data_IF_965914163706
#
_entry.id   IF_965914163706
#
_cell.length_a   1.000
_cell.length_b   1.000
_cell.length_c   1.000
_cell.angle_alpha   90.00
_cell.angle_beta   90.00
_cell.angle_gamma   90.00
#
_symmetry.space_group_name_H-M   'P 1'
#
loop_
_entity.id
_entity.type
_entity.pdbx_description
1 polymer ?
#
# COMPACT_ATOMS: atom_id res chain seq x y z
N UNK A 1 -17.62 10.87 -47.57
CA UNK A 1 -17.37 9.37 -46.71
C UNK A 1 -16.26 9.87 -46.07
N UNK A 2 -17.00 9.38 -44.29
CA UNK A 2 -15.84 9.63 -43.17
C UNK A 2 -15.03 8.14 -43.18
N UNK A 3 -14.05 8.07 -43.00
CA UNK A 3 -13.07 6.77 -42.45
C UNK A 3 -12.93 7.23 -41.21
N UNK A 4 -13.15 5.81 -40.29
CA UNK A 4 -13.02 6.04 -38.70
C UNK A 4 -12.35 4.43 -38.42
N UNK A 5 -11.14 4.71 -37.95
CA UNK A 5 -10.01 3.30 -37.19
C UNK A 5 -10.24 2.96 -36.26
N UNK A 6 -10.55 1.77 -35.76
CA UNK A 6 -10.29 1.27 -34.55
C UNK A 6 -8.69 1.13 -33.94
N UNK A 7 -8.65 2.27 -32.63
CA UNK A 7 -7.49 2.17 -32.18
C UNK A 7 -7.35 0.83 -31.10
N UNK A 8 -6.20 0.58 -31.16
CA UNK A 8 -5.36 -0.58 -30.43
C UNK A 8 -5.92 -0.58 -28.88
N UNK A 9 -5.90 0.33 -28.37
CA UNK A 9 -5.89 0.44 -26.91
C UNK A 9 -7.35 -0.14 -26.31
N UNK A 10 -7.85 -1.28 -26.20
CA UNK A 10 -8.87 -1.67 -25.72
C UNK A 10 -9.08 -1.04 -23.72
N UNK A 11 -10.49 -1.04 -23.69
CA UNK A 11 -10.61 -1.43 -22.14
C UNK A 11 -10.64 -2.34 -21.60
N UNK A 12 -10.64 -3.63 -22.15
CA UNK A 12 -10.39 -4.87 -22.13
C UNK A 12 -8.88 -4.98 -21.39
N UNK A 13 -8.00 -4.59 -22.33
CA UNK A 13 -6.66 -4.65 -21.50
C UNK A 13 -6.09 -3.69 -20.62
N UNK A 14 -7.01 -2.74 -20.42
CA UNK A 14 -6.56 -1.71 -19.65
C UNK A 14 -7.54 -2.23 -18.18
N UNK A 15 -8.60 -2.47 -18.12
CA UNK A 15 -9.20 -2.41 -16.71
C UNK A 15 -8.50 -4.23 -15.66
N UNK A 16 -8.22 -3.21 -14.71
CA UNK A 16 -7.03 -4.25 -13.60
C UNK A 16 -7.58 -3.90 -11.82
N UNK A 17 -7.96 -5.30 -11.36
CA UNK A 17 -8.66 -5.11 -10.25
C UNK A 17 -7.57 -6.08 -8.56
N UNK A 18 -7.54 -5.06 -8.09
CA UNK A 18 -6.94 -6.13 -6.66
C UNK A 18 -7.50 -5.96 -5.39
N UNK A 19 -7.73 -6.97 -4.88
CA UNK A 19 -7.95 -7.69 -3.56
C UNK A 19 -6.92 -7.52 -2.45
N UNK A 20 -6.37 -8.95 -2.65
CA UNK A 20 -5.06 -9.50 -1.92
C UNK A 20 -4.00 -10.06 -3.51
N UNK A 21 -2.26 -9.86 -2.82
CA UNK A 21 -1.89 -10.70 -3.92
C UNK A 21 -0.33 -10.44 -3.62
N UNK A 22 0.42 -10.37 -4.40
CA UNK A 22 1.87 -11.13 -4.47
C UNK A 22 2.54 -9.57 -3.54
N UNK A 23 3.70 -9.44 -2.78
CA UNK A 23 4.31 -8.66 -2.13
C UNK A 23 5.74 -8.81 -2.29
N UNK A 24 7.06 -7.47 -2.14
CA UNK A 24 8.29 -7.46 -2.42
C UNK A 24 9.00 -8.06 -1.35
N UNK A 25 9.51 -8.93 -1.76
CA UNK A 25 10.46 -9.75 -0.51
C UNK A 25 10.95 -8.57 0.07
N UNK A 26 11.58 -7.69 0.02
CA UNK A 26 12.34 -6.71 0.80
C UNK A 26 11.35 -5.74 1.39
N UNK A 27 10.50 -4.75 0.61
CA UNK A 27 9.50 -3.72 1.73
C UNK A 27 8.33 -4.42 1.48
N UNK A 28 7.84 -5.28 1.17
CA UNK A 28 6.74 -5.85 1.89
C UNK A 28 5.51 -5.30 1.23
N UNK A 29 6.01 -4.39 0.02
CA UNK A 29 4.73 -3.22 -0.73
C UNK A 29 4.23 -4.61 -1.56
N UNK A 30 2.85 -4.15 -2.15
CA UNK A 30 2.16 -4.69 -3.20
C UNK A 30 3.11 -4.83 -4.26
N UNK A 31 3.38 -5.79 -5.38
CA UNK A 31 4.19 -5.72 -6.68
C UNK A 31 3.59 -5.00 -7.29
N UNK A 32 3.91 -4.11 -8.35
CA UNK A 32 3.49 -3.15 -9.24
C UNK A 32 3.15 -3.81 -10.99
N UNK A 33 1.97 -3.82 -11.47
CA UNK A 33 1.59 -3.89 -12.72
C UNK A 33 0.57 -4.86 -12.90
N UNK A 34 0.16 -4.81 -14.09
CA UNK A 34 -1.44 -5.21 -14.26
C UNK A 34 -0.90 -7.16 -14.36
N UNK A 35 0.56 -7.71 -14.96
CA UNK A 35 0.68 -8.88 -15.26
C UNK A 35 1.34 -9.53 -13.91
N UNK A 36 1.59 -8.89 -12.85
CA UNK A 36 1.71 -9.44 -11.63
C UNK A 36 0.74 -9.43 -10.45
N UNK A 37 -0.66 -9.15 -11.24
CA UNK A 37 -1.26 -8.60 -10.41
C UNK A 37 -1.07 -7.34 -8.63
N UNK A 38 -0.52 -6.58 -9.88
CA UNK A 38 -0.17 -5.89 -9.00
C UNK A 38 -1.33 -4.64 -8.21
N UNK A 39 -0.54 -4.08 -7.26
CA UNK A 39 -1.15 -2.80 -6.44
C UNK A 39 -1.57 -1.91 -7.45
N UNK A 40 -2.19 -0.93 -7.00
CA UNK A 40 -2.30 0.87 -7.48
C UNK A 40 -1.38 1.46 -6.59
N UNK A 41 0.02 2.08 -7.35
CA UNK A 41 1.02 3.11 -6.95
C UNK A 41 0.09 4.25 -5.89
N UNK A 42 0.17 4.28 -4.83
CA UNK A 42 -0.49 4.93 -4.01
C UNK A 42 0.57 6.61 -3.62
N UNK A 43 0.96 7.70 -4.58
CA UNK A 43 1.70 8.62 -4.50
C UNK A 43 1.96 9.99 -3.82
N UNK A 44 2.99 10.39 -3.16
CA UNK A 44 2.93 11.60 -2.65
C UNK A 44 2.25 12.88 -2.71
N UNK A 45 1.77 12.86 -4.26
CA UNK A 45 0.08 13.72 -4.25
C UNK A 45 -0.86 12.98 -4.14
N UNK A 46 -1.02 12.07 -4.23
CA UNK A 46 -2.65 11.40 -3.48
C UNK A 46 -2.65 11.05 -2.26
N UNK A 47 -1.51 11.02 -1.70
CA UNK A 47 -1.17 11.78 0.02
C UNK A 47 -1.60 12.85 0.62
N UNK A 48 -1.44 13.91 -0.50
CA UNK A 48 -1.57 15.67 -0.09
C UNK A 48 -2.83 15.33 -0.59
N UNK A 49 -3.49 14.72 -1.40
CA UNK A 49 -4.78 14.45 -1.56
C UNK A 49 -5.69 14.84 -0.40
N UNK A 50 -5.19 13.42 0.48
CA UNK A 50 -6.05 12.77 1.74
C UNK A 50 -5.76 13.57 2.83
N UNK A 51 -4.43 14.20 3.09
CA UNK A 51 -4.09 15.17 4.10
C UNK A 51 -4.97 16.32 3.89
N UNK A 52 -5.03 17.09 2.40
CA UNK A 52 -5.96 17.92 2.32
C UNK A 52 -7.71 18.11 2.71
N UNK A 53 -7.86 16.81 2.39
CA UNK A 53 -9.21 16.59 3.23
C UNK A 53 -9.46 16.20 4.62
N UNK A 54 -8.72 16.20 5.39
CA UNK A 54 -7.98 15.58 6.65
C UNK A 54 -8.56 14.46 7.05
N UNK A 55 -8.57 13.36 5.85
CA UNK A 55 -8.58 11.87 6.06
C UNK A 55 -7.50 11.04 6.60
N UNK A 56 -7.98 11.21 7.54
CA UNK A 56 -6.10 10.52 8.52
C UNK A 56 -6.50 9.27 8.68
N UNK A 57 -7.48 8.81 9.19
CA UNK A 57 -7.71 6.95 9.15
C UNK A 57 -7.58 6.27 7.63
N UNK A 58 -7.99 7.12 6.81
CA UNK A 58 -8.14 7.00 5.41
C UNK A 58 -6.14 6.47 4.68
N UNK A 59 -5.66 7.44 5.41
CA UNK A 59 -4.50 7.94 5.01
C UNK A 59 -3.85 6.67 5.88
N UNK A 60 -4.04 6.80 6.68
CA UNK A 60 -3.19 5.53 7.41
C UNK A 60 -4.02 4.10 7.34
N UNK A 61 -4.60 3.80 6.55
CA UNK A 61 -5.14 2.47 6.17
C UNK A 61 -4.43 2.20 5.15
N UNK A 62 -4.11 3.54 4.19
CA UNK A 62 -3.44 3.38 2.57
C UNK A 62 -1.85 2.91 3.08
N UNK A 63 -1.62 3.23 4.26
CA UNK A 63 -0.19 3.70 4.40
C UNK A 63 0.44 2.01 5.50
N UNK A 64 -0.82 1.85 5.89
CA UNK A 64 -0.54 0.34 6.64
C UNK A 64 -1.15 -1.00 6.17
N UNK A 65 -2.25 -0.90 6.73
CA UNK A 65 -3.11 -2.39 6.60
C UNK A 65 -3.57 -3.10 4.97
N UNK A 66 -3.38 -1.87 3.80
CA UNK A 66 -3.29 -1.79 2.67
C UNK A 66 -2.38 -2.56 2.36
N UNK A 67 -1.17 -1.62 2.54
CA UNK A 67 0.41 -1.72 2.07
C UNK A 67 1.32 -3.29 2.66
N UNK A 68 2.20 -2.27 3.46
CA UNK A 68 3.03 -3.37 4.23
C UNK A 68 3.04 -3.45 5.85
N UNK A 69 1.87 -3.64 6.54
CA UNK A 69 1.96 -3.58 7.64
C UNK A 69 1.18 -5.12 7.66
N UNK A 70 2.43 -5.99 7.80
CA UNK A 70 2.62 -7.60 7.43
C UNK A 70 1.24 -8.48 8.34
N UNK A 71 1.69 -8.22 9.88
CA UNK A 71 0.57 -8.53 10.75
C UNK A 71 -0.51 -8.27 10.37
N UNK A 72 -0.69 -6.78 10.70
CA UNK A 72 -2.61 -5.82 10.46
C UNK A 72 -2.91 -6.35 9.24
N UNK A 73 -2.84 -6.58 8.22
CA UNK A 73 -3.01 -6.84 6.33
C UNK A 73 -4.00 -8.37 7.13
N UNK A 74 -3.06 -9.06 7.29
CA UNK A 74 -3.36 -10.42 7.69
C UNK A 74 -5.12 -10.59 8.95
N UNK A 75 -4.04 -10.04 9.92
CA UNK A 75 -5.68 -9.53 10.45
C UNK A 75 -6.84 -8.79 10.19
N UNK A 76 -6.93 -7.95 9.43
CA UNK A 76 -7.66 -6.83 8.97
C UNK A 76 -8.62 -8.06 7.38
N UNK A 77 -8.02 -8.93 6.63
CA UNK A 77 -8.38 -10.17 6.18
C UNK A 77 -9.53 -10.78 6.84
N UNK A 78 -8.67 -11.91 7.83
CA UNK A 78 -10.00 -12.19 8.91
C UNK A 78 -10.75 -11.88 9.62
N UNK A 79 -10.64 -10.40 9.85
CA UNK A 79 -11.59 -9.39 10.16
C UNK A 79 -12.73 -9.05 9.00
N UNK A 80 -12.27 -8.74 8.36
CA UNK A 80 -13.33 -9.04 6.89
C UNK A 80 -14.19 -10.23 6.96
N UNK A 81 -13.31 -11.15 6.52
CA UNK A 81 -14.15 -12.71 6.76
C UNK A 81 -15.17 -12.68 7.96
N UNK A 82 -14.91 -12.43 9.10
CA UNK A 82 -15.52 -13.07 10.31
C UNK A 82 -16.98 -11.84 10.60
N UNK A 83 -16.68 -10.58 9.48
CA UNK A 83 -17.97 -9.38 9.98
C UNK A 83 -17.12 -8.76 11.45
N UNK A 84 -16.33 -9.01 11.96
CA UNK A 84 -15.55 -8.03 12.96
C UNK A 84 -14.85 -6.61 12.39
N UNK A 85 -14.70 -5.81 13.51
CA UNK A 85 -14.36 -4.40 13.39
C UNK A 85 -12.43 -4.96 13.14
N UNK A 86 -12.52 -3.64 12.03
CA UNK A 86 -10.85 -3.98 11.73
C UNK A 86 -10.13 -3.21 12.77
N UNK A 87 -8.70 -3.96 13.42
CA UNK A 87 -7.95 -3.77 14.59
C UNK A 87 -7.22 -2.67 14.07
N UNK A 88 -6.11 -1.57 14.94
CA UNK A 88 -5.89 -0.46 15.24
C UNK A 88 -4.33 -1.36 13.94
N UNK A 89 -3.66 -0.51 13.09
CA UNK A 89 -2.49 -0.73 12.43
C UNK A 89 -0.88 -0.36 13.33
N UNK A 90 -0.27 -1.76 12.72
CA UNK A 90 0.79 -1.55 13.78
C UNK A 90 1.77 -0.71 12.71
N UNK A 91 3.24 -0.90 13.05
CA UNK A 91 4.20 0.03 12.49
C UNK A 91 4.86 -0.81 11.05
N UNK A 92 4.64 -0.10 10.07
CA UNK A 92 5.19 -0.34 8.59
C UNK A 92 6.00 -1.13 8.73
N UNK A 93 6.27 -2.12 8.14
CA UNK A 93 7.66 -3.10 7.48
C UNK A 93 8.57 -1.88 6.66
N UNK A 94 8.10 -0.73 6.04
CA UNK A 94 8.46 0.13 5.11
C UNK A 94 9.99 0.57 6.56
N UNK A 95 9.00 0.90 7.21
CA UNK A 95 9.76 1.79 8.56
C UNK A 95 10.95 0.92 9.53
N UNK A 96 10.80 -0.13 9.56
CA UNK A 96 11.58 -1.15 10.13
C UNK A 96 13.17 -1.09 9.39
N UNK A 97 12.19 -1.06 7.89
CA UNK A 97 13.62 -1.36 6.61
C UNK A 97 14.25 -0.08 6.69
N UNK A 98 13.65 1.13 7.07
CA UNK A 98 14.49 2.20 7.26
C UNK A 98 15.71 2.38 8.14
N UNK A 99 14.74 1.97 9.46
CA UNK A 99 16.06 1.59 10.15
C UNK A 99 17.01 1.15 10.40
N UNK A 100 16.98 0.09 9.62
CA UNK A 100 18.28 -1.01 9.58
C UNK A 100 19.27 -0.66 8.22
N UNK A 101 18.20 0.40 7.10
CA UNK A 101 19.34 0.86 6.45
C UNK A 101 19.79 1.98 6.70
N UNK A 102 19.84 2.94 7.83
CA UNK A 102 20.23 3.76 8.81
C UNK A 102 21.30 3.35 9.32
N UNK A 103 21.31 2.06 10.46
CA UNK A 103 22.47 1.61 10.96
C UNK A 103 23.27 0.53 10.48
N UNK A 104 23.33 0.24 9.21
CA UNK A 104 23.99 -0.43 8.16
C UNK A 104 25.14 0.80 7.97
N UNK A 105 24.79 2.73 7.71
CA UNK A 105 25.95 3.61 7.70
C UNK A 105 26.23 3.68 9.17
N UNK A 106 26.05 2.83 10.48
CA UNK A 106 26.15 3.33 11.23
C UNK A 106 25.42 4.71 12.04
N UNK A 107 24.30 4.67 11.52
CA UNK A 107 23.95 5.58 12.12
C UNK A 107 22.83 5.16 13.18
N UNK A 108 22.51 5.20 14.48
CA UNK A 108 21.89 4.36 15.82
C UNK A 108 20.63 5.23 15.52
N UNK A 109 19.75 5.03 15.45
CA UNK A 109 17.90 5.86 15.00
C UNK A 109 17.95 4.84 16.47
N UNK A 110 17.04 5.01 17.49
CA UNK A 110 16.22 4.89 18.44
C UNK A 110 14.62 5.37 18.83
N UNK A 111 13.65 4.68 18.29
CA UNK A 111 12.16 5.26 18.74
C UNK A 111 12.57 5.31 20.33
N UNK A 112 12.21 6.94 21.12
CA UNK A 112 11.91 6.84 22.53
C UNK A 112 10.83 7.03 22.77
N UNK A 113 9.76 6.36 23.70
CA UNK A 113 8.71 6.59 23.99
C UNK A 113 8.82 8.33 25.05
N UNK A 114 7.66 8.53 24.74
CA UNK A 114 7.68 10.00 25.37
C UNK A 114 6.64 9.33 27.07
N UNK A 115 7.58 9.52 28.01
CA UNK A 115 7.07 8.97 29.41
C UNK A 115 5.94 10.08 29.81
#
# INVERSE_FOLDING_TARGET
MIYIMKLIHMVEDKLHMRSIGPYSLITQQPLGGKAQFGGQRFGEMEVWALEGYGAAYALQEMLTIKSDDVPGRASTYEAILKGKPIETPNLPASFNLLLNELRSLGLSVEVKEKK
#
